data_IF_599255341401
#
_entry.id   IF_599255341401
#
_cell.length_a   1.000
_cell.length_b   1.000
_cell.length_c   1.000
_cell.angle_alpha   90.00
_cell.angle_beta   90.00
_cell.angle_gamma   90.00
#
_symmetry.space_group_name_H-M   'P 1'
#
loop_
_entity.id
_entity.type
_entity.pdbx_description
1 polymer ?
#
# COMPACT_ATOMS: atom_id res chain seq x y z
N UNK A 1 18.59 -20.39 25.69
CA UNK A 1 19.13 -20.27 24.42
C UNK A 1 17.58 -20.90 23.46
N UNK A 2 16.49 -21.09 23.88
CA UNK A 2 15.07 -22.08 23.22
C UNK A 2 14.37 -20.94 22.70
N UNK A 3 14.65 -19.63 23.11
CA UNK A 3 13.06 -19.00 23.00
C UNK A 3 12.94 -18.13 21.69
N UNK A 4 14.76 -17.96 20.49
CA UNK A 4 14.69 -17.45 19.54
C UNK A 4 14.37 -18.13 17.95
N UNK A 5 13.63 -20.10 18.33
CA UNK A 5 14.04 -20.56 17.74
C UNK A 5 12.34 -20.89 17.02
N UNK A 6 11.70 -20.45 17.92
CA UNK A 6 10.16 -20.23 17.64
C UNK A 6 9.47 -19.03 16.99
N UNK A 7 10.23 -17.84 17.11
CA UNK A 7 9.55 -17.04 16.09
C UNK A 7 10.25 -16.98 14.96
N UNK A 8 10.87 -17.48 14.34
CA UNK A 8 10.86 -18.06 12.69
C UNK A 8 10.21 -18.75 12.12
N UNK A 9 9.58 -20.06 13.13
CA UNK A 9 8.21 -21.18 12.43
C UNK A 9 7.58 -20.30 12.14
N UNK A 10 6.94 -19.37 12.72
CA UNK A 10 5.83 -18.22 12.40
C UNK A 10 6.32 -17.01 11.47
N UNK A 11 7.45 -17.35 11.02
CA UNK A 11 7.65 -16.12 9.89
C UNK A 11 6.81 -16.99 8.42
N UNK A 12 5.55 -16.40 8.94
CA UNK A 12 4.75 -16.34 7.37
C UNK A 12 5.35 -15.65 6.19
N UNK A 13 5.49 -15.83 5.02
CA UNK A 13 6.00 -15.08 3.56
C UNK A 13 5.17 -14.19 3.35
N UNK A 14 6.15 -12.65 3.97
CA UNK A 14 5.49 -11.80 3.74
C UNK A 14 4.21 -11.39 2.29
N UNK A 15 3.03 -11.40 2.42
CA UNK A 15 1.88 -11.70 1.43
C UNK A 15 2.63 -10.38 0.41
N UNK A 16 2.70 -11.07 -0.91
CA UNK A 16 2.99 -10.02 -2.02
C UNK A 16 2.62 -8.68 -1.78
N UNK A 17 1.15 -9.07 -1.74
CA UNK A 17 0.50 -7.86 -1.42
C UNK A 17 0.95 -6.52 -0.29
N UNK A 18 1.15 -6.90 0.55
CA UNK A 18 1.47 -5.88 1.59
C UNK A 18 2.79 -5.51 0.87
N UNK A 19 4.11 -5.72 0.20
CA UNK A 19 5.11 -5.54 -0.07
C UNK A 19 4.71 -4.41 -1.29
N UNK A 20 3.68 -4.50 -1.92
CA UNK A 20 3.48 -3.69 -3.15
C UNK A 20 2.67 -2.67 -2.38
N UNK A 21 1.73 -2.85 -1.98
CA UNK A 21 1.17 -1.53 -0.65
C UNK A 21 2.27 -1.17 0.41
N UNK A 22 3.18 -1.21 0.43
CA UNK A 22 3.77 -0.48 1.21
C UNK A 22 4.65 0.33 0.37
N UNK A 23 5.31 -0.03 -0.98
CA UNK A 23 5.86 0.64 -1.49
C UNK A 23 5.18 1.41 -2.37
N UNK A 24 3.51 1.44 -2.29
CA UNK A 24 2.67 2.30 -2.80
C UNK A 24 2.76 3.63 -1.74
N UNK A 25 2.51 3.09 -0.43
CA UNK A 25 2.28 4.09 0.49
C UNK A 25 3.83 4.97 0.72
N UNK A 26 4.86 4.24 0.80
CA UNK A 26 6.52 5.14 0.85
C UNK A 26 6.36 6.20 -0.23
N UNK A 27 5.63 5.99 -1.75
CA UNK A 27 5.56 7.03 -2.96
C UNK A 27 4.93 7.89 -2.40
N UNK A 28 3.37 7.61 -1.26
CA UNK A 28 2.47 8.92 -0.94
C UNK A 28 3.17 9.72 -0.16
N UNK A 29 4.14 8.59 1.20
CA UNK A 29 4.49 9.53 2.36
C UNK A 29 5.32 10.33 2.06
N UNK A 30 6.07 10.05 1.02
CA UNK A 30 7.99 10.30 1.27
C UNK A 30 8.26 11.07 -0.04
N UNK A 31 7.44 10.52 -1.15
CA UNK A 31 7.75 11.49 -2.43
C UNK A 31 6.47 12.12 -2.82
N UNK A 32 5.45 12.14 -1.88
CA UNK A 32 4.08 12.83 -2.67
C UNK A 32 3.68 12.47 -3.80
N UNK A 33 4.52 11.45 -4.71
CA UNK A 33 3.86 10.91 -5.92
C UNK A 33 2.29 10.06 -6.12
N UNK A 34 1.40 11.09 -6.01
CA UNK A 34 0.14 9.88 -6.05
C UNK A 34 -0.22 9.25 -7.19
N UNK A 35 0.63 10.24 -8.42
CA UNK A 35 0.42 9.93 -9.76
C UNK A 35 1.00 8.62 -10.20
N UNK A 36 2.19 8.31 -9.50
CA UNK A 36 2.65 6.53 -9.70
C UNK A 36 2.05 5.83 -8.79
N UNK A 37 1.80 6.50 -7.61
CA UNK A 37 1.06 5.76 -6.62
C UNK A 37 -0.05 4.77 -6.99
N UNK A 38 -1.05 5.77 -7.81
CA UNK A 38 -1.98 5.62 -8.41
C UNK A 38 -2.17 4.49 -9.70
N UNK A 39 -0.89 4.73 -10.70
CA UNK A 39 0.22 3.35 -11.60
C UNK A 39 0.58 2.25 -11.11
N UNK A 40 1.13 2.43 -9.82
CA UNK A 40 1.34 0.88 -9.54
C UNK A 40 -0.13 0.21 -8.78
N UNK A 41 -0.92 0.96 -8.55
CA UNK A 41 -2.15 0.47 -8.10
C UNK A 41 -3.04 -0.32 -9.33
N UNK A 42 -3.32 0.75 -10.25
CA UNK A 42 -3.71 -0.36 -11.19
C UNK A 42 -2.93 -1.36 -12.24
N UNK A 43 -1.46 -1.49 -12.30
CA UNK A 43 -0.53 -1.99 -12.44
C UNK A 43 -0.59 -3.70 -11.87
N UNK A 44 -0.96 -3.58 -10.36
CA UNK A 44 -1.05 -4.60 -9.43
C UNK A 44 -2.03 -4.91 -9.30
N UNK A 45 -3.16 -4.39 -9.90
CA UNK A 45 -4.79 -4.73 -9.49
C UNK A 45 -5.26 -4.51 -7.93
N UNK A 46 -4.27 -3.27 -7.12
CA UNK A 46 -4.71 -2.58 -6.27
C UNK A 46 -5.71 -1.70 -5.72
N UNK A 47 -6.76 -2.18 -5.14
CA UNK A 47 -7.79 -1.40 -5.00
C UNK A 47 -7.65 -0.50 -3.90
N UNK A 48 -8.49 0.61 -3.51
CA UNK A 48 -8.06 1.62 -2.06
C UNK A 48 -8.58 1.00 -0.86
N UNK A 49 -9.85 -0.08 -1.05
CA UNK A 49 -10.02 -1.16 0.11
C UNK A 49 -8.91 -1.98 0.41
N UNK A 50 -7.96 -2.20 0.01
CA UNK A 50 -6.18 -3.07 -0.08
C UNK A 50 -5.70 -1.89 1.23
N UNK A 51 -5.86 -0.79 0.47
CA UNK A 51 -4.52 0.35 1.02
C UNK A 51 -5.60 0.20 2.16
N UNK A 52 -6.48 0.92 2.32
CA UNK A 52 -7.22 1.03 3.72
C UNK A 52 -7.01 -0.10 4.67
N UNK A 53 -7.72 -1.06 4.21
CA UNK A 53 -7.23 -2.56 5.00
C UNK A 53 -5.90 -3.14 5.89
N UNK A 54 -4.85 -2.64 5.00
CA UNK A 54 -3.67 -2.77 5.39
C UNK A 54 -2.78 -1.87 5.73
N UNK A 55 -3.29 -0.25 6.15
CA UNK A 55 -2.54 0.69 6.49
C UNK A 55 -3.11 1.61 7.34
N UNK A 56 -2.63 1.30 8.79
CA UNK A 56 -2.62 2.75 9.35
C UNK A 56 -1.84 3.60 9.24
N UNK A 57 -0.65 3.62 8.41
CA UNK A 57 0.19 4.63 8.07
C UNK A 57 -0.13 5.87 7.31
N UNK A 58 -1.27 6.21 6.31
CA UNK A 58 -1.61 6.81 5.45
C UNK A 58 -2.61 7.64 6.10
N UNK A 59 -2.25 9.39 6.16
CA UNK A 59 -3.21 10.11 6.41
C UNK A 59 -4.84 10.53 5.71
N UNK A 60 -5.75 10.45 6.57
CA UNK A 60 -7.01 10.37 5.83
C UNK A 60 -6.19 11.58 4.54
N UNK A 61 -6.19 12.57 4.62
CA UNK A 61 -5.85 13.79 3.68
C UNK A 61 -5.06 12.88 2.58
N UNK A 62 -3.88 12.21 2.52
CA UNK A 62 -3.30 11.60 1.49
C UNK A 62 -4.10 10.57 1.13
N UNK A 63 -4.73 10.26 1.80
CA UNK A 63 -6.30 9.26 1.22
C UNK A 63 -7.17 9.21 0.40
N UNK A 64 -7.83 11.12 0.67
CA UNK A 64 -8.49 11.41 -0.61
C UNK A 64 -7.72 11.35 -1.41
N UNK A 65 -6.83 12.16 -1.46
CA UNK A 65 -6.17 13.02 -2.57
C UNK A 65 -5.45 11.30 -3.41
N UNK A 66 -5.22 10.81 -3.01
CA UNK A 66 -4.78 8.88 -3.89
C UNK A 66 -6.44 8.74 -4.48
N UNK A 67 -7.57 8.75 -3.83
CA UNK A 67 -9.04 8.39 -4.58
C UNK A 67 -9.37 9.60 -5.37
N UNK A 68 -9.24 10.97 -5.33
CA UNK A 68 -9.28 11.54 -5.99
C UNK A 68 -8.75 11.55 -7.92
N UNK A 69 -7.27 11.25 -7.67
CA UNK A 69 -6.45 11.10 -8.50
C UNK A 69 -7.22 9.54 -9.59
N UNK A 70 -7.43 8.73 -9.07
CA UNK A 70 -7.79 7.60 -8.52
C UNK A 70 -9.23 7.70 -9.82
N UNK A 71 -10.09 8.60 -9.29
CA UNK A 71 -11.48 8.82 -10.21
C UNK A 71 -11.17 9.56 -11.25
N UNK A 72 -10.03 10.86 -11.20
CA UNK A 72 -10.10 11.95 -12.59
C UNK A 72 -9.41 11.02 -13.14
N UNK A 73 -8.51 9.72 -12.81
CA UNK A 73 -7.68 8.72 -14.03
C UNK A 73 -9.04 7.88 -14.63
N UNK A 74 -9.88 7.62 -14.30
CA UNK A 74 -11.36 6.88 -15.07
C UNK A 74 -12.54 7.22 -16.06
N UNK A 75 -12.18 8.82 -15.35
CA UNK A 75 -12.83 9.43 -16.47
C UNK A 75 -12.61 9.77 -17.96
N UNK A 76 -11.32 9.67 -18.44
CA UNK A 76 -11.03 9.57 -19.54
C UNK A 76 -10.79 8.24 -19.98
#
# INVERSE_FOLDING_TARGET
MAEYFDEIKNFKEENPINIIVFNIINKIKYAHDFTTAAKMMKENNIKLEDIASRTIRLSFIDFIKLADILIQSKGK
#
